data_IF_647174469215
#
_entry.id   IF_647174469215
#
_cell.length_a   1.000
_cell.length_b   1.000
_cell.length_c   1.000
_cell.angle_alpha   90.00
_cell.angle_beta   90.00
_cell.angle_gamma   90.00
#
_symmetry.space_group_name_H-M   'P 1'
#
loop_
_entity.id
_entity.type
_entity.pdbx_description
1 polymer ?
#
# COMPACT_ATOMS: atom_id res chain seq x y z
N UNK A 1 8.37 8.52 7.91
CA UNK A 1 6.76 7.97 8.42
C UNK A 1 7.60 6.53 9.38
N UNK A 2 7.01 5.84 10.25
CA UNK A 2 6.83 4.46 10.96
C UNK A 2 7.19 3.46 10.15
N UNK A 3 8.09 2.86 9.39
CA UNK A 3 7.74 1.80 8.84
C UNK A 3 7.21 0.29 9.75
N UNK A 4 5.96 0.55 9.73
CA UNK A 4 4.88 -0.97 10.42
C UNK A 4 4.83 -2.00 9.66
N UNK A 5 5.04 -2.05 8.70
CA UNK A 5 4.88 -3.31 7.50
C UNK A 5 6.67 -4.24 7.93
N UNK A 6 7.42 -2.98 7.34
CA UNK A 6 8.41 -3.64 8.20
C UNK A 6 8.76 -4.57 9.58
N UNK A 7 8.21 -3.96 10.31
CA UNK A 7 8.30 -4.12 11.96
C UNK A 7 7.50 -5.41 12.25
N UNK A 8 6.22 -5.44 11.07
CA UNK A 8 5.58 -6.92 10.96
C UNK A 8 6.15 -7.50 10.41
N UNK A 9 7.02 -7.60 8.97
CA UNK A 9 7.71 -8.65 8.45
C UNK A 9 8.82 -8.95 9.12
N UNK A 10 9.27 -8.78 10.28
CA UNK A 10 10.67 -8.94 10.64
C UNK A 10 10.25 -10.11 11.27
N UNK A 11 9.03 -9.97 11.72
CA UNK A 11 9.03 -11.32 12.63
C UNK A 11 8.86 -13.15 11.72
N UNK A 12 8.46 -12.63 10.30
CA UNK A 12 8.60 -13.87 9.58
C UNK A 12 7.43 -14.23 9.77
N UNK A 13 6.72 -14.67 10.52
CA UNK A 13 5.28 -15.19 10.59
C UNK A 13 4.06 -14.38 10.43
N UNK A 14 3.97 -13.64 10.13
CA UNK A 14 2.89 -12.26 9.99
C UNK A 14 2.65 -12.34 8.66
N UNK A 15 1.40 -12.16 8.20
CA UNK A 15 1.18 -11.80 6.95
C UNK A 15 0.85 -10.70 6.58
N UNK A 16 1.92 -9.91 5.55
CA UNK A 16 1.82 -8.52 5.72
C UNK A 16 1.57 -8.01 4.30
N UNK A 17 0.49 -7.13 4.08
CA UNK A 17 -0.10 -6.34 2.70
C UNK A 17 -0.03 -5.10 2.78
N UNK A 18 0.15 -4.29 2.11
CA UNK A 18 0.61 -2.99 1.63
C UNK A 18 -0.45 -3.01 0.71
N UNK A 19 -1.97 -1.59 0.39
CA UNK A 19 -2.40 -1.62 -0.10
C UNK A 19 -3.14 -0.44 -0.48
N UNK A 20 -3.56 0.06 -2.01
CA UNK A 20 -4.47 0.83 -2.13
C UNK A 20 -5.05 0.66 -3.10
N UNK A 21 -6.39 0.65 -3.24
CA UNK A 21 -7.40 0.54 -4.11
C UNK A 21 -7.40 1.37 -5.00
N UNK A 22 -7.38 2.69 -5.47
CA UNK A 22 -7.16 3.44 -6.54
C UNK A 22 -5.96 3.00 -7.97
N UNK A 23 -4.87 2.58 -6.64
CA UNK A 23 -3.84 1.89 -7.46
C UNK A 23 -4.25 0.53 -8.11
N UNK A 24 -4.64 -0.10 -7.78
CA UNK A 24 -5.16 -2.01 -7.88
C UNK A 24 -5.99 -2.63 -7.33
N UNK A 25 -7.45 -2.37 -7.71
CA UNK A 25 -8.37 -3.30 -7.15
C UNK A 25 -8.40 -4.47 -7.17
N UNK A 26 -7.65 -5.11 -7.36
CA UNK A 26 -7.58 -6.55 -7.87
C UNK A 26 -6.10 -6.99 -6.63
N UNK A 27 -5.53 -6.29 -6.75
CA UNK A 27 -4.21 -6.45 -5.43
C UNK A 27 -4.95 -6.15 -3.89
N UNK A 28 -5.85 -5.55 -4.01
CA UNK A 28 -6.60 -5.13 -2.42
C UNK A 28 -7.31 -6.13 -2.08
N UNK A 29 -8.55 -6.43 -3.84
CA UNK A 29 -8.91 -8.35 -3.12
C UNK A 29 -8.12 -9.32 -2.80
N UNK A 30 -7.06 -9.85 -3.59
CA UNK A 30 -6.26 -10.62 -3.71
C UNK A 30 -5.46 -10.85 -2.21
N UNK A 31 -4.99 -9.30 -2.00
CA UNK A 31 -4.52 -9.61 -0.18
C UNK A 31 -5.43 -9.66 0.76
N UNK A 32 -6.45 -9.00 0.28
CA UNK A 32 -7.61 -9.71 1.53
C UNK A 32 -8.30 -11.27 1.38
N UNK A 33 -8.03 -11.66 0.47
CA UNK A 33 -8.70 -13.09 0.84
C UNK A 33 -7.13 -13.85 1.18
N UNK A 34 -5.92 -13.86 0.79
CA UNK A 34 -5.24 -14.07 1.16
C UNK A 34 -4.96 -14.20 2.87
N UNK A 35 -4.84 -13.33 3.36
CA UNK A 35 -4.78 -12.45 4.72
C UNK A 35 -6.31 -13.23 5.56
N UNK A 36 -7.19 -13.73 5.10
CA UNK A 36 -8.05 -14.20 5.25
C UNK A 36 -7.94 -15.57 5.44
N UNK A 37 -7.18 -16.11 4.83
CA UNK A 37 -7.06 -17.71 4.24
C UNK A 37 -5.81 -18.40 5.17
N UNK A 38 -4.98 -17.19 5.87
CA UNK A 38 -3.85 -17.38 6.49
C UNK A 38 -4.22 -17.71 7.46
N UNK A 39 -3.92 -19.07 8.03
CA UNK A 39 -3.60 -19.72 9.51
C UNK A 39 -2.70 -19.19 10.80
N UNK A 40 -3.11 -17.86 10.95
CA UNK A 40 -1.84 -16.98 11.72
C UNK A 40 -2.10 -15.47 11.58
N UNK A 41 -1.52 -14.56 11.88
CA UNK A 41 -1.86 -13.16 12.53
C UNK A 41 -1.59 -12.86 10.56
N UNK A 42 -2.16 -11.77 10.09
CA UNK A 42 -2.54 -10.94 9.23
C UNK A 42 -2.81 -9.49 9.17
N UNK A 43 -1.79 -8.90 8.70
CA UNK A 43 -1.79 -7.03 9.08
C UNK A 43 -2.14 -6.53 7.61
N UNK A 44 -3.11 -5.81 6.91
CA UNK A 44 -3.39 -5.02 6.37
C UNK A 44 -3.80 -3.56 6.06
N UNK A 45 -2.27 -2.88 5.30
CA UNK A 45 -2.12 -1.69 5.86
C UNK A 45 -2.66 -0.64 4.57
N UNK A 46 -3.82 -0.40 4.49
CA UNK A 46 -4.74 0.56 3.36
C UNK A 46 -4.50 1.95 3.25
N UNK A 47 -4.03 2.35 2.23
CA UNK A 47 -4.07 4.12 1.71
C UNK A 47 -5.16 4.65 1.91
N UNK A 48 -5.32 5.32 2.91
CA UNK A 48 -6.75 6.44 2.99
C UNK A 48 -6.92 7.35 3.15
N UNK A 49 -7.03 8.27 1.42
CA UNK A 49 -7.40 9.49 1.50
C UNK A 49 -8.39 9.95 2.79
N UNK A 50 -8.01 11.65 2.77
CA UNK A 50 -9.15 11.81 3.66
C UNK A 50 -8.86 13.49 3.58
N UNK A 51 -10.06 14.14 4.20
CA UNK A 51 -10.45 15.26 4.30
C UNK A 51 -9.17 16.52 4.83
N UNK A 52 -8.31 15.61 5.80
CA UNK A 52 -7.41 16.35 6.33
C UNK A 52 -5.91 16.44 5.90
N UNK A 53 -5.38 15.77 4.38
CA UNK A 53 -4.83 16.15 4.02
C UNK A 53 -4.80 17.19 2.58
N UNK A 54 -6.24 17.84 2.56
CA UNK A 54 -6.56 19.02 1.96
C UNK A 54 -6.15 18.44 0.41
N UNK A 55 -6.64 17.50 -0.33
CA UNK A 55 -6.66 17.08 -1.86
C UNK A 55 -6.93 18.45 -2.72
N UNK A 56 -6.56 18.84 -3.35
CA UNK A 56 -7.22 19.72 -4.66
C UNK A 56 -7.81 18.64 -5.93
N UNK A 57 -9.15 19.54 -5.59
CA UNK A 57 -9.88 18.38 -6.26
C UNK A 57 -11.14 18.17 -5.12
N UNK A 58 -10.68 17.83 -3.77
CA UNK A 58 -11.74 17.39 -2.58
C UNK A 58 -11.58 15.88 -2.83
N UNK A 59 -12.45 15.44 -2.17
CA UNK A 59 -12.46 13.95 -1.73
C UNK A 59 -13.46 13.20 -2.77
N UNK A 60 -13.91 13.96 -4.10
CA UNK A 60 -14.30 13.08 -5.18
C UNK A 60 -12.97 12.58 -6.07
N UNK A 61 -12.22 13.17 -5.71
CA UNK A 61 -10.89 12.51 -6.41
C UNK A 61 -10.19 11.73 -5.60
N UNK A 62 -10.66 11.27 -4.50
CA UNK A 62 -9.80 10.02 -3.40
C UNK A 62 -9.73 9.05 -4.05
N UNK A 63 -9.43 8.28 -4.74
CA UNK A 63 -9.62 6.87 -5.76
C UNK A 63 -8.19 7.20 -6.63
N UNK A 64 -8.22 8.42 -7.38
CA UNK A 64 -7.31 8.64 -8.13
C UNK A 64 -6.13 9.64 -7.44
N UNK A 65 -6.07 10.02 -6.34
CA UNK A 65 -5.15 10.50 -5.37
C UNK A 65 -4.14 9.04 -4.94
N UNK A 66 -5.10 8.09 -4.34
CA UNK A 66 -4.51 6.81 -4.11
C UNK A 66 -3.59 6.19 -5.51
N UNK A 67 -4.12 5.94 -6.72
CA UNK A 67 -3.18 5.80 -8.02
C UNK A 67 -2.12 7.10 -7.64
N UNK A 68 -2.19 8.51 -7.94
CA UNK A 68 -1.02 8.82 -7.98
C UNK A 68 0.08 8.95 -7.08
N UNK A 69 -0.31 8.37 -5.73
CA UNK A 69 0.64 8.07 -4.70
C UNK A 69 1.22 7.24 -4.73
N UNK A 70 0.89 6.20 -5.49
CA UNK A 70 1.37 4.62 -5.48
C UNK A 70 2.43 4.92 -7.39
N UNK A 71 2.02 5.98 -7.98
CA UNK A 71 2.56 5.90 -9.46
C UNK A 71 3.75 6.90 -8.95
N UNK A 72 3.87 7.75 -8.13
CA UNK A 72 4.71 8.83 -7.56
C UNK A 72 5.61 8.14 -6.74
N UNK A 73 5.65 6.95 -6.35
CA UNK A 73 6.30 6.02 -5.18
C UNK A 73 6.31 6.31 -4.10
N UNK A 74 5.30 7.64 -3.25
CA UNK A 74 4.99 7.85 -2.18
C UNK A 74 4.55 6.46 -0.94
N UNK A 75 3.31 6.02 -1.73
CA UNK A 75 3.05 4.32 -1.24
C UNK A 75 3.49 3.18 -2.17
N UNK A 76 4.12 2.28 -1.34
CA UNK A 76 4.19 1.05 -2.41
C UNK A 76 3.21 0.06 -1.65
N UNK A 77 2.59 -0.68 -3.00
CA UNK A 77 2.00 -1.94 -3.23
C UNK A 77 2.46 -3.21 -3.17
N UNK A 78 2.62 -4.03 -1.85
CA UNK A 78 3.23 -5.54 -1.71
C UNK A 78 2.52 -5.98 -0.90
N UNK A 79 2.98 -7.53 -1.05
CA UNK A 79 2.79 -8.18 0.09
C UNK A 79 3.03 -9.42 0.35
N UNK A 80 3.47 -10.27 1.92
CA UNK A 80 4.39 -10.68 2.27
C UNK A 80 3.58 -11.95 2.73
N UNK A 81 3.74 -13.19 2.22
CA UNK A 81 3.28 -14.36 2.61
C UNK A 81 4.25 -15.54 3.07
N UNK A 82 4.24 -15.57 4.68
CA UNK A 82 5.04 -16.67 4.91
C UNK A 82 4.47 -17.68 4.57
N UNK A 83 3.72 -18.35 3.87
CA UNK A 83 3.32 -19.81 3.71
C UNK A 83 4.06 -19.86 2.27
N UNK A 84 4.83 -18.87 1.30
CA UNK A 84 5.59 -18.93 0.20
C UNK A 84 7.46 -19.31 0.68
N UNK A 85 7.74 -19.42 2.26
CA UNK A 85 9.16 -19.74 2.82
C UNK A 85 8.75 -20.78 3.36
N UNK A 86 7.44 -21.63 3.59
CA UNK A 86 7.94 -22.95 3.85
C UNK A 86 7.65 -23.41 2.21
N UNK A 87 7.30 -23.28 1.35
CA UNK A 87 7.36 -23.73 0.23
C UNK A 87 8.86 -23.36 -0.54
N UNK A 88 9.88 -22.48 0.08
CA UNK A 88 11.10 -22.62 -0.47
C UNK A 88 11.34 -21.11 -1.54
N UNK A 89 10.05 -20.58 -1.52
CA UNK A 89 9.95 -19.24 -2.32
C UNK A 89 10.24 -17.91 -1.62
N UNK A 90 10.57 -16.95 -2.15
CA UNK A 90 11.02 -15.79 -1.43
C UNK A 90 8.97 -15.26 -1.36
N UNK A 91 8.94 -14.72 0.37
CA UNK A 91 7.77 -14.50 0.57
C UNK A 91 7.15 -13.15 0.02
N UNK A 92 8.08 -12.35 -0.34
CA UNK A 92 8.04 -10.95 -0.56
C UNK A 92 7.92 -10.61 -2.09
N UNK A 93 6.60 -10.15 -2.40
CA UNK A 93 6.09 -10.08 -3.61
C UNK A 93 5.70 -8.74 -3.82
N UNK A 94 6.52 -7.65 -4.43
CA UNK A 94 6.49 -6.37 -4.99
C UNK A 94 5.05 -6.21 -5.53
N UNK A 95 4.19 -5.81 -5.66
CA UNK A 95 2.79 -5.89 -6.61
C UNK A 95 2.68 -4.55 -7.24
N UNK A 96 3.67 -3.19 -6.64
CA UNK A 96 3.89 -1.90 -7.73
C UNK A 96 4.68 -1.88 -8.51
N UNK A 97 4.78 -1.16 -9.74
CA UNK A 97 5.47 -0.85 -10.67
C UNK A 97 6.82 -0.09 -10.28
N UNK A 98 8.20 0.39 -10.67
CA UNK A 98 8.88 1.07 -10.62
C UNK A 98 7.87 2.55 -10.81
N UNK A 99 8.16 3.58 -9.84
CA UNK A 99 7.71 4.74 -9.48
C UNK A 99 7.22 5.50 -11.51
N UNK A 100 6.70 6.19 -11.97
CA UNK A 100 6.39 6.59 -13.50
C UNK A 100 5.79 8.30 -13.20
N UNK A 101 5.40 8.79 -11.99
CA UNK A 101 4.87 10.11 -12.21
C UNK A 101 6.22 10.89 -10.70
N UNK A 102 5.66 12.12 -10.86
CA UNK A 102 6.79 12.62 -9.69
C UNK A 102 6.66 13.07 -8.58
N UNK A 103 6.94 12.80 -7.66
CA UNK A 103 7.46 12.74 -6.14
C UNK A 103 6.52 14.46 -5.64
N UNK A 104 7.48 14.94 -5.97
CA UNK A 104 7.24 16.55 -5.74
C UNK A 104 5.43 17.07 -6.50
N UNK A 105 5.11 16.81 -7.52
CA UNK A 105 3.72 17.15 -8.23
C UNK A 105 3.03 16.41 -7.47
N UNK A 106 2.99 15.30 -6.53
CA UNK A 106 2.02 14.63 -5.98
C UNK A 106 1.78 15.00 -4.32
N UNK A 107 3.13 15.53 -3.84
CA UNK A 107 2.36 16.08 -2.61
C UNK A 107 2.70 17.32 -2.68
N UNK A 108 2.70 18.22 -3.45
CA UNK A 108 2.01 19.87 -4.27
C UNK A 108 0.85 19.59 -4.51
N UNK A 109 0.21 18.17 -4.53
CA UNK A 109 -1.11 18.07 -5.02
C UNK A 109 -2.04 18.45 -3.71
N UNK A 110 -1.61 18.22 -2.79
CA UNK A 110 -2.21 17.87 -0.92
C UNK A 110 -1.77 19.07 0.04
N UNK A 111 -2.77 20.30 0.64
CA UNK A 111 -2.57 21.12 1.19
C UNK A 111 -1.45 21.16 2.56
N UNK A 112 -1.79 19.91 3.20
CA UNK A 112 -0.65 19.24 4.27
C UNK A 112 0.97 19.57 3.85
N UNK A 113 0.99 19.42 2.60
CA UNK A 113 2.57 19.89 2.39
C UNK A 113 3.00 21.11 1.47
N UNK A 114 1.56 21.99 1.51
CA UNK A 114 2.27 23.11 0.48
C UNK A 114 1.52 24.51 0.73
N UNK A 115 1.40 24.17 2.73
CA UNK A 115 0.97 25.09 3.69
C UNK A 115 2.41 25.72 4.16
#
# INVERSE_FOLDING_TARGET
KKDLAAIAMSYGYVYVAQCAMGADNNQVLKAMVEAESYNGPSLIICYAPCINHGIKGGMGIAQLEEKKAVEAGYWNIFRFDPRLADEGKNPFMLDGKAPSASYRDFIMGEVRYNS
#
